data_IF_598329109063
#
_entry.id   IF_598329109063
#
_cell.length_a   1.000
_cell.length_b   1.000
_cell.length_c   1.000
_cell.angle_alpha   90.00
_cell.angle_beta   90.00
_cell.angle_gamma   90.00
#
_symmetry.space_group_name_H-M   'P 1'
#
loop_
_entity.id
_entity.type
_entity.pdbx_description
1 polymer ?
#
# COMPACT_ATOMS: atom_id res chain seq x y z
N UNK A 1 -38.91 19.42 -15.80
CA UNK A 1 -38.49 18.37 -15.82
C UNK A 1 -38.67 17.71 -14.51
N UNK A 2 -39.22 16.52 -14.68
CA UNK A 2 -39.16 15.75 -13.35
C UNK A 2 -37.74 15.71 -12.32
N UNK A 3 -36.88 15.29 -13.15
CA UNK A 3 -35.26 15.07 -12.73
C UNK A 3 -34.44 16.09 -12.11
N UNK A 4 -35.45 17.58 -12.30
CA UNK A 4 -34.64 18.73 -11.87
C UNK A 4 -35.15 18.89 -10.36
N UNK A 5 -34.11 18.77 -9.75
CA UNK A 5 -33.87 19.42 -8.02
C UNK A 5 -33.50 21.07 -7.57
N UNK A 6 -34.53 21.58 -7.29
CA UNK A 6 -34.75 22.66 -7.09
C UNK A 6 -33.60 23.29 -5.56
N UNK A 7 -33.17 22.18 -4.94
CA UNK A 7 -33.14 22.34 -3.71
C UNK A 7 -31.55 23.20 -4.00
N UNK A 8 -30.88 22.78 -5.02
CA UNK A 8 -29.30 23.73 -5.43
C UNK A 8 -29.67 25.48 -5.60
N UNK A 9 -30.58 25.65 -6.46
CA UNK A 9 -30.97 26.75 -6.52
C UNK A 9 -31.56 27.28 -5.13
N UNK A 10 -32.23 27.00 -4.08
CA UNK A 10 -32.94 27.39 -3.32
C UNK A 10 -31.26 27.74 -2.33
N UNK A 11 -30.91 27.08 -2.39
CA UNK A 11 -29.27 27.05 -1.20
C UNK A 11 -28.44 28.22 -1.98
N UNK A 12 -28.43 28.16 -3.43
CA UNK A 12 -27.78 29.41 -4.13
C UNK A 12 -27.66 30.62 -4.24
N UNK A 13 -29.06 30.23 -4.21
CA UNK A 13 -30.27 31.70 -5.10
C UNK A 13 -30.30 32.07 -6.57
N UNK A 14 -29.64 31.13 -6.87
CA UNK A 14 -29.44 30.81 -8.84
C UNK A 14 -30.87 30.39 -9.31
N UNK A 15 -31.09 30.83 -10.41
CA UNK A 15 -32.42 30.39 -10.86
C UNK A 15 -32.23 29.43 -12.01
N UNK A 16 -32.38 28.22 -12.19
CA UNK A 16 -32.05 27.77 -13.56
C UNK A 16 -33.52 27.45 -14.24
N UNK A 17 -33.39 28.51 -15.50
CA UNK A 17 -34.33 28.37 -16.56
C UNK A 17 -34.16 27.07 -17.20
N UNK A 18 -33.46 26.69 -18.32
CA UNK A 18 -32.87 25.68 -18.66
C UNK A 18 -31.57 25.11 -18.60
N UNK A 19 -31.20 23.63 -19.23
CA UNK A 19 -29.94 22.82 -18.72
C UNK A 19 -29.95 22.28 -19.59
N UNK A 20 -28.35 22.32 -20.32
CA UNK A 20 -28.17 20.79 -21.99
C UNK A 20 -27.26 20.26 -20.65
N UNK A 21 -27.22 19.25 -20.67
CA UNK A 21 -26.26 18.06 -20.23
C UNK A 21 -25.69 16.85 -20.73
N UNK A 22 -24.26 16.67 -21.05
CA UNK A 22 -23.69 15.68 -21.68
C UNK A 22 -22.84 14.74 -20.62
N UNK A 23 -22.75 13.81 -20.78
CA UNK A 23 -21.55 12.55 -20.34
C UNK A 23 -19.86 12.82 -20.63
N UNK A 24 -19.41 12.98 -19.73
CA UNK A 24 -17.58 12.88 -20.69
C UNK A 24 -17.50 11.60 -20.30
N UNK A 25 -17.23 10.95 -21.81
CA UNK A 25 -16.97 9.53 -21.77
C UNK A 25 -15.69 9.68 -22.07
N UNK A 26 -14.78 8.33 -21.73
CA UNK A 26 -12.86 7.23 -21.97
C UNK A 26 -13.56 7.00 -23.53
N UNK A 27 -12.20 7.24 -24.29
CA UNK A 27 -12.40 6.44 -25.52
C UNK A 27 -12.96 5.28 -25.48
N UNK A 28 -12.81 4.53 -24.30
CA UNK A 28 -13.47 3.30 -24.43
C UNK A 28 -15.12 2.86 -23.98
N UNK A 29 -15.71 4.52 -23.77
CA UNK A 29 -17.03 4.90 -23.65
C UNK A 29 -17.54 4.42 -22.03
N UNK A 30 -16.59 4.46 -21.06
CA UNK A 30 -17.07 4.68 -19.72
C UNK A 30 -17.43 6.27 -19.21
N UNK A 31 -18.29 6.38 -18.85
CA UNK A 31 -18.57 7.57 -18.17
C UNK A 31 -17.80 7.74 -16.78
N UNK A 32 -16.94 9.11 -17.12
CA UNK A 32 -16.29 9.36 -16.06
C UNK A 32 -16.76 11.03 -15.49
N UNK A 33 -17.55 11.28 -16.01
CA UNK A 33 -18.12 12.72 -15.13
C UNK A 33 -19.30 13.00 -16.58
N UNK A 34 -20.25 14.58 -15.85
CA UNK A 34 -20.82 15.04 -16.55
C UNK A 34 -20.74 16.53 -16.39
N UNK A 35 -21.00 17.21 -17.63
CA UNK A 35 -20.92 18.79 -18.42
C UNK A 35 -22.22 18.87 -17.95
N UNK A 36 -22.47 19.94 -17.34
CA UNK A 36 -23.59 20.68 -17.35
C UNK A 36 -23.71 22.22 -17.85
N UNK A 37 -24.32 22.71 -18.42
CA UNK A 37 -24.61 24.29 -19.17
C UNK A 37 -25.72 24.39 -19.16
N UNK A 38 -25.59 25.63 -17.63
CA UNK A 38 -27.57 26.45 -17.39
C UNK A 38 -27.59 27.09 -18.02
N UNK A 39 -28.75 28.04 -18.15
CA UNK A 39 -29.38 29.36 -18.42
C UNK A 39 -28.50 30.20 -20.17
N UNK A 40 -28.64 29.21 -21.34
CA UNK A 40 -29.03 29.79 -22.52
C UNK A 40 -29.06 31.19 -22.35
N UNK A 41 -28.23 32.70 -23.15
CA UNK A 41 -28.41 33.75 -23.06
C UNK A 41 -29.86 34.13 -23.73
N UNK A 42 -30.05 33.40 -25.00
CA UNK A 42 -30.76 34.17 -25.91
C UNK A 42 -31.63 32.32 -26.05
N UNK A 43 -32.67 32.41 -26.15
CA UNK A 43 -33.68 31.43 -26.16
C UNK A 43 -33.40 29.54 -25.38
N UNK A 44 -33.37 28.21 -26.02
CA UNK A 44 -33.23 27.52 -25.48
C UNK A 44 -32.40 26.68 -26.16
N UNK A 45 -31.95 25.58 -25.19
CA UNK A 45 -30.56 24.59 -25.91
C UNK A 45 -31.18 24.18 -27.05
N UNK A 46 -30.35 24.00 -28.29
CA UNK A 46 -30.73 23.26 -29.53
C UNK A 46 -30.13 21.75 -29.44
N UNK A 47 -30.51 21.14 -30.59
CA UNK A 47 -29.32 19.98 -30.76
C UNK A 47 -27.95 20.42 -31.23
N UNK A 48 -28.08 21.45 -31.97
CA UNK A 48 -26.04 21.95 -32.19
C UNK A 48 -25.62 21.95 -31.11
N UNK A 49 -26.19 22.95 -29.63
CA UNK A 49 -25.96 23.16 -28.83
C UNK A 49 -25.38 21.82 -28.17
N UNK A 50 -26.27 21.13 -28.03
CA UNK A 50 -25.29 19.58 -27.45
C UNK A 50 -24.70 18.79 -28.34
N UNK A 51 -24.51 18.95 -29.75
CA UNK A 51 -23.15 18.60 -30.69
C UNK A 51 -21.87 19.39 -30.27
N UNK A 52 -22.31 20.63 -29.54
CA UNK A 52 -20.68 21.16 -29.37
C UNK A 52 -20.47 21.03 -27.94
N UNK A 53 -21.73 20.83 -26.84
CA UNK A 53 -21.37 20.00 -25.32
C UNK A 53 -20.52 18.61 -26.05
N UNK A 54 -21.07 18.04 -26.38
CA UNK A 54 -20.48 16.26 -26.76
C UNK A 54 -18.78 16.10 -27.28
N UNK A 55 -18.86 17.44 -28.31
CA UNK A 55 -17.34 17.80 -28.60
C UNK A 55 -16.49 18.34 -27.41
N UNK A 56 -16.89 19.37 -26.59
CA UNK A 56 -16.12 19.46 -25.52
C UNK A 56 -15.86 18.41 -24.63
N UNK A 57 -16.81 17.62 -24.00
CA UNK A 57 -16.76 16.56 -23.79
C UNK A 57 -15.79 15.40 -23.52
N UNK A 58 -15.63 15.15 -24.97
CA UNK A 58 -14.11 14.44 -25.78
C UNK A 58 -13.14 14.67 -25.11
N UNK A 59 -12.68 16.46 -25.53
CA UNK A 59 -11.72 16.57 -25.55
C UNK A 59 -11.66 17.12 -23.58
N UNK A 60 -12.54 17.02 -23.11
CA UNK A 60 -12.53 16.79 -21.44
C UNK A 60 -12.19 15.61 -20.93
N UNK A 61 -12.47 15.10 -21.04
CA UNK A 61 -12.40 13.27 -21.10
C UNK A 61 -10.71 12.97 -21.12
N UNK A 62 -10.37 13.23 -22.44
CA UNK A 62 -8.90 12.89 -22.79
C UNK A 62 -7.78 13.77 -21.90
N UNK A 63 -8.37 15.22 -21.40
CA UNK A 63 -7.21 16.09 -21.05
C UNK A 63 -7.49 15.79 -19.37
N UNK A 64 -8.86 15.30 -18.75
CA UNK A 64 -8.93 14.30 -17.39
C UNK A 64 -7.85 13.21 -17.24
N UNK A 65 -7.90 12.58 -17.99
CA UNK A 65 -7.41 11.06 -18.77
C UNK A 65 -5.81 11.20 -18.37
N UNK A 66 -5.61 12.06 -19.00
CA UNK A 66 -3.84 12.73 -19.06
C UNK A 66 -3.47 12.90 -17.58
N UNK A 67 -4.36 14.08 -16.57
CA UNK A 67 -3.96 14.85 -16.03
C UNK A 67 -3.89 13.82 -14.90
N UNK A 68 -4.80 12.73 -14.78
CA UNK A 68 -4.49 11.44 -13.75
C UNK A 68 -3.67 11.13 -13.78
N UNK A 69 -3.03 10.13 -15.01
CA UNK A 69 -2.15 9.63 -15.40
C UNK A 69 -0.64 10.29 -15.10
N UNK A 70 -0.91 11.13 -14.97
CA UNK A 70 0.09 12.43 -14.82
C UNK A 70 0.77 12.46 -13.31
N UNK A 71 -0.42 12.55 -12.39
CA UNK A 71 -1.05 12.49 -10.90
C UNK A 71 -0.43 11.04 -10.14
N UNK A 72 -0.93 10.14 -11.25
CA UNK A 72 -0.41 8.49 -10.61
C UNK A 72 1.31 7.75 -10.60
N UNK A 73 1.69 8.66 -12.00
CA UNK A 73 3.13 8.57 -12.18
C UNK A 73 3.77 9.61 -11.30
N UNK A 74 3.56 10.45 -10.91
CA UNK A 74 3.93 11.68 -9.53
C UNK A 74 4.11 10.77 -8.34
N UNK A 75 3.50 9.87 -8.18
CA UNK A 75 2.96 9.76 -6.83
C UNK A 75 3.90 8.22 -6.75
N UNK A 76 4.04 7.73 -7.79
CA UNK A 76 4.43 6.22 -7.85
C UNK A 76 5.78 6.98 -7.73
N UNK A 77 6.68 7.85 -8.39
CA UNK A 77 8.15 8.06 -8.55
C UNK A 77 8.67 9.06 -7.27
N UNK A 78 7.76 9.15 -6.67
CA UNK A 78 8.30 10.11 -4.97
C UNK A 78 7.97 8.58 -3.65
N UNK A 79 7.07 7.66 -4.17
CA UNK A 79 7.22 6.95 -3.27
C UNK A 79 8.82 5.74 -3.71
N UNK A 80 9.30 6.05 -5.00
CA UNK A 80 10.36 5.29 -5.18
C UNK A 80 11.80 5.94 -4.80
N UNK A 81 11.71 7.14 -5.09
CA UNK A 81 12.56 8.41 -4.33
C UNK A 81 13.05 8.13 -2.78
N UNK A 82 11.57 8.20 -2.18
CA UNK A 82 11.66 8.13 -0.81
C UNK A 82 12.67 6.71 -0.25
N UNK A 83 12.15 5.67 -1.41
CA UNK A 83 12.86 4.23 -1.26
C UNK A 83 14.22 4.25 -0.92
N UNK A 84 14.55 4.76 -2.20
CA UNK A 84 15.93 5.22 -2.92
C UNK A 84 17.14 6.04 -1.65
N UNK A 85 16.38 7.02 -1.12
CA UNK A 85 17.07 8.21 -0.33
C UNK A 85 17.03 7.08 1.40
N UNK A 86 16.36 6.53 1.92
CA UNK A 86 16.11 5.33 2.66
C UNK A 86 17.64 4.54 2.23
N UNK A 87 17.43 3.43 1.29
CA UNK A 87 18.63 3.17 0.99
C UNK A 87 19.80 3.53 0.64
N UNK A 88 19.97 4.56 0.31
CA UNK A 88 21.09 5.24 0.41
C UNK A 88 21.98 6.00 1.79
N UNK A 89 20.74 6.49 3.11
CA UNK A 89 21.10 6.68 4.31
C UNK A 89 21.33 5.83 5.07
N UNK A 90 20.58 4.62 4.77
CA UNK A 90 21.31 3.20 5.61
C UNK A 90 22.39 2.94 4.76
N UNK A 91 23.35 2.42 3.92
CA UNK A 91 24.25 1.85 3.23
C UNK A 91 25.79 3.13 3.64
N UNK A 92 25.45 4.69 4.20
CA UNK A 92 26.18 4.98 4.92
C UNK A 92 27.09 5.01 6.26
N UNK A 93 26.04 4.02 7.09
CA UNK A 93 26.44 3.31 8.26
C UNK A 93 27.41 2.18 8.35
N UNK A 94 28.65 2.43 8.97
CA UNK A 94 30.00 1.15 8.85
C UNK A 94 29.05 0.49 9.94
N UNK A 95 28.59 0.82 11.19
CA UNK A 95 28.01 -0.73 12.18
C UNK A 95 26.68 -1.13 11.48
N UNK A 96 27.07 -2.64 11.55
CA UNK A 96 26.23 -3.48 10.64
C UNK A 96 24.69 -3.40 11.94
N UNK A 97 25.31 -3.64 12.94
CA UNK A 97 24.07 -3.68 13.99
C UNK A 97 22.81 -2.09 13.77
N UNK A 98 23.68 -1.21 14.45
CA UNK A 98 22.82 0.50 13.97
C UNK A 98 22.55 0.19 12.54
N UNK A 99 22.83 -0.44 11.32
CA UNK A 99 22.39 -0.17 9.94
C UNK A 99 20.88 -1.14 9.97
N UNK A 100 21.65 -2.30 10.51
CA UNK A 100 20.77 -3.12 10.76
C UNK A 100 18.58 -3.16 11.00
N UNK A 101 19.05 -2.28 12.21
CA UNK A 101 18.14 -1.45 13.40
C UNK A 101 17.36 -0.34 12.25
N UNK A 102 18.45 0.32 11.68
CA UNK A 102 17.73 1.18 11.11
C UNK A 102 16.97 0.98 9.26
N UNK A 103 17.24 -0.09 8.73
CA UNK A 103 16.31 -0.72 8.23
C UNK A 103 14.91 -1.35 8.94
N UNK A 104 15.27 -2.04 9.52
CA UNK A 104 14.23 -3.02 10.51
C UNK A 104 13.08 -1.34 10.53
N UNK A 105 13.70 0.05 10.89
CA UNK A 105 12.84 1.00 11.79
C UNK A 105 11.63 1.11 10.42
N UNK A 106 12.76 1.58 9.46
CA UNK A 106 12.04 2.45 8.60
C UNK A 106 10.91 1.08 7.40
N UNK A 107 11.57 -0.15 6.96
CA UNK A 107 10.88 -0.93 6.95
C UNK A 107 9.36 -1.06 7.55
N UNK A 108 9.44 -0.97 8.75
CA UNK A 108 7.91 -1.14 9.87
C UNK A 108 7.23 0.45 9.52
N UNK A 109 8.00 1.31 9.59
CA UNK A 109 7.19 2.49 9.28
C UNK A 109 6.50 2.53 7.61
N UNK A 110 6.92 1.91 6.46
CA UNK A 110 6.96 2.03 4.89
C UNK A 110 5.59 1.11 5.01
N UNK A 111 5.93 -0.17 5.79
CA UNK A 111 4.34 -1.46 5.60
C UNK A 111 3.51 -0.70 6.77
N UNK A 112 3.37 0.45 7.46
CA UNK A 112 2.57 0.77 8.52
C UNK A 112 1.87 -0.08 9.19
N UNK A 113 3.16 -1.31 10.31
CA UNK A 113 3.11 -2.23 10.90
C UNK A 113 3.21 -1.78 12.21
N UNK A 114 3.00 -2.39 13.38
CA UNK A 114 3.17 -2.50 15.10
C UNK A 114 5.04 -2.32 14.63
N UNK A 115 5.30 -3.84 14.48
CA UNK A 115 7.00 -4.21 15.07
C UNK A 115 7.19 -5.44 13.69
N UNK A 116 8.87 -5.25 13.45
CA UNK A 116 9.13 -6.10 12.52
C UNK A 116 10.44 -6.71 13.33
N UNK A 117 10.76 -7.83 12.70
CA UNK A 117 11.86 -8.80 13.30
C UNK A 117 12.92 -9.49 12.59
N UNK A 118 14.24 -9.10 12.27
CA UNK A 118 15.16 -10.26 11.08
C UNK A 118 15.75 -10.77 12.20
N UNK A 119 15.02 -11.92 11.80
CA UNK A 119 15.93 -13.52 11.78
C UNK A 119 17.10 -13.74 11.06
N UNK A 120 18.36 -13.89 11.56
CA UNK A 120 19.15 -14.62 11.19
C UNK A 120 19.64 -15.81 11.51
N UNK A 121 19.92 -16.52 10.51
CA UNK A 121 20.14 -18.30 10.35
C UNK A 121 21.58 -18.76 10.98
N UNK A 122 21.83 -19.20 12.80
CA UNK A 122 22.63 -19.83 13.16
C UNK A 122 23.05 -21.31 12.36
N UNK A 123 24.38 -21.47 11.56
CA UNK A 123 24.45 -22.86 10.96
C UNK A 123 24.56 -23.84 11.92
N UNK A 124 25.76 -23.20 13.07
CA UNK A 124 25.89 -24.46 14.40
C UNK A 124 25.22 -24.78 15.33
N UNK A 125 23.89 -23.79 15.42
CA UNK A 125 23.28 -24.33 16.15
C UNK A 125 21.97 -24.78 15.26
N UNK A 126 22.02 -24.64 14.38
CA UNK A 126 20.46 -24.76 13.69
C UNK A 126 19.52 -24.23 13.76
N UNK A 127 19.75 -22.97 14.42
CA UNK A 127 18.17 -21.88 15.13
C UNK A 127 18.27 -20.69 14.44
N UNK A 128 17.09 -19.66 14.10
CA UNK A 128 16.92 -18.73 13.64
C UNK A 128 17.43 -18.00 15.17
N UNK A 129 18.29 -16.87 15.03
CA UNK A 129 18.19 -15.83 16.16
C UNK A 129 17.78 -14.44 15.59
N UNK A 130 17.00 -13.75 16.55
CA UNK A 130 16.68 -12.16 16.16
C UNK A 130 18.03 -11.44 16.53
N UNK A 131 18.62 -10.74 15.14
CA UNK A 131 19.64 -9.73 15.08
C UNK A 131 18.97 -8.43 14.99
N UNK A 132 18.00 -8.23 15.18
CA UNK A 132 17.12 -6.99 15.43
C UNK A 132 15.36 -7.18 15.56
N UNK A 133 15.34 -6.80 16.68
CA UNK A 133 13.77 -7.31 17.17
C UNK A 133 12.69 -5.68 17.71
N UNK A 134 11.83 -5.64 16.82
CA UNK A 134 11.37 -4.43 17.93
C UNK A 134 10.36 -4.57 18.53
N UNK A 135 10.45 -4.10 20.10
CA UNK A 135 9.48 -3.81 20.93
C UNK A 135 10.06 -3.71 22.15
N UNK A 136 9.69 -3.20 23.51
CA UNK A 136 10.19 -2.96 24.77
C UNK A 136 10.18 -3.85 24.94
N UNK A 137 11.35 -4.52 26.09
CA UNK A 137 12.05 -5.52 26.61
C UNK A 137 11.91 -6.45 25.98
N UNK A 138 12.44 -6.95 24.59
CA UNK A 138 12.86 -7.88 24.07
C UNK A 138 14.08 -8.02 23.54
N UNK A 139 14.46 -9.02 24.47
CA UNK A 139 15.91 -9.91 24.33
C UNK A 139 15.84 -9.83 22.90
N UNK A 140 17.31 -11.44 22.64
CA UNK A 140 17.48 -11.55 21.05
C UNK A 140 16.31 -12.66 21.56
N UNK A 141 15.65 -13.09 20.52
CA UNK A 141 15.19 -14.34 20.00
C UNK A 141 15.19 -15.27 19.88
N UNK A 142 15.63 -16.51 20.61
CA UNK A 142 16.48 -17.42 19.63
C UNK A 142 15.29 -18.41 19.11
N UNK A 143 14.75 -19.54 18.01
CA UNK A 143 14.05 -20.31 17.81
C UNK A 143 14.38 -21.36 17.05
N UNK A 144 14.63 -23.17 16.66
CA UNK A 144 14.65 -23.94 16.40
C UNK A 144 14.20 -22.98 14.36
N UNK A 145 15.37 -23.28 13.71
CA UNK A 145 14.72 -22.67 12.09
C UNK A 145 13.95 -23.92 11.44
N UNK A 146 13.43 -24.55 11.87
CA UNK A 146 12.25 -25.35 11.60
C UNK A 146 10.76 -24.91 11.93
N UNK A 147 11.35 -24.01 13.10
CA UNK A 147 10.03 -24.02 13.75
C UNK A 147 9.18 -22.46 13.71
N UNK A 148 7.56 -22.45 13.60
CA UNK A 148 7.07 -21.04 13.59
C UNK A 148 6.95 -20.61 12.17
N UNK A 149 6.41 -19.58 11.92
CA UNK A 149 6.36 -19.14 10.69
C UNK A 149 7.63 -18.49 10.11
N UNK A 150 8.58 -18.27 11.04
CA UNK A 150 9.70 -17.58 10.69
C UNK A 150 10.50 -18.80 9.89
N UNK A 151 10.55 -20.47 10.72
CA UNK A 151 11.51 -21.64 10.70
C UNK A 151 10.50 -21.95 8.93
N UNK A 152 9.14 -21.96 8.88
CA UNK A 152 8.80 -22.27 7.53
C UNK A 152 9.09 -21.51 6.58
N UNK A 153 9.31 -20.31 6.81
CA UNK A 153 9.72 -19.41 5.58
C UNK A 153 11.42 -19.97 5.24
N UNK A 154 12.27 -20.03 5.90
CA UNK A 154 13.60 -20.29 6.33
C UNK A 154 13.92 -21.22 5.62
N UNK A 155 12.63 -22.38 5.84
CA UNK A 155 13.02 -24.09 5.23
C UNK A 155 12.30 -23.79 3.63
N UNK A 156 11.34 -23.47 3.20
CA UNK A 156 10.41 -23.09 2.49
C UNK A 156 11.49 -22.12 0.99
N UNK A 157 11.82 -21.13 1.81
CA UNK A 157 12.14 -20.30 1.00
C UNK A 157 11.10 -19.31 0.44
N UNK A 158 9.81 -19.61 0.52
CA UNK A 158 8.92 -18.90 -0.09
C UNK A 158 8.25 -17.76 1.07
N UNK A 159 7.49 -16.55 0.18
CA UNK A 159 7.15 -15.40 1.34
C UNK A 159 5.59 -15.94 1.91
N UNK A 160 5.14 -15.57 3.18
CA UNK A 160 4.03 -16.30 3.63
C UNK A 160 3.84 -15.04 4.24
N UNK A 161 2.11 -14.72 3.60
CA UNK A 161 1.51 -13.60 4.09
C UNK A 161 0.00 -14.02 5.07
N UNK A 162 0.22 -13.57 6.18
CA UNK A 162 -1.10 -14.59 6.96
C UNK A 162 -1.97 -13.31 7.56
N UNK A 163 -3.25 -12.97 7.24
CA UNK A 163 -4.17 -11.99 7.70
C UNK A 163 -4.63 -12.28 9.37
N UNK A 164 -4.51 -13.42 9.93
CA UNK A 164 -5.02 -14.01 11.13
C UNK A 164 -3.85 -15.06 11.63
N UNK A 165 -2.85 -14.64 12.18
CA UNK A 165 -2.11 -15.38 12.66
C UNK A 165 -2.66 -16.74 13.72
N UNK A 166 -3.39 -16.00 14.18
CA UNK A 166 -4.00 -17.58 15.40
C UNK A 166 -4.76 -18.64 14.48
N UNK A 167 -5.07 -18.65 13.61
CA UNK A 167 -5.52 -19.70 12.37
C UNK A 167 -4.51 -20.26 12.05
N UNK A 168 -3.46 -19.96 11.51
CA UNK A 168 -2.05 -20.49 11.03
C UNK A 168 -1.88 -21.87 12.25
N UNK A 169 -1.44 -22.82 11.45
CA UNK A 169 -1.40 -23.62 12.49
C UNK A 169 0.32 -24.01 12.98
N UNK A 170 1.02 -23.76 11.82
CA UNK A 170 3.06 -22.66 11.96
C UNK A 170 2.87 -21.74 13.32
N UNK A 171 1.85 -20.98 13.85
CA UNK A 171 2.13 -20.12 14.09
C UNK A 171 2.20 -20.57 16.02
N UNK A 172 3.28 -19.83 16.83
CA UNK A 172 3.34 -19.86 18.11
C UNK A 172 2.99 -19.45 19.07
N UNK A 173 1.75 -18.99 19.76
CA UNK A 173 1.29 -18.14 20.69
C UNK A 173 2.10 -17.94 21.99
N UNK A 174 3.14 -18.69 22.08
CA UNK A 174 3.99 -18.93 23.33
C UNK A 174 4.85 -17.44 23.76
N UNK A 175 5.07 -16.89 23.00
CA UNK A 175 5.84 -15.52 22.62
C UNK A 175 4.84 -14.38 22.74
N UNK A 176 3.59 -14.12 21.93
CA UNK A 176 2.27 -13.50 22.87
C UNK A 176 2.19 -13.70 24.12
N UNK A 177 2.39 -14.87 24.87
CA UNK A 177 1.83 -15.58 25.92
C UNK A 177 2.43 -14.73 27.46
N UNK A 178 4.09 -14.59 26.77
CA UNK A 178 5.05 -14.73 27.53
C UNK A 178 5.37 -12.76 27.13
N UNK A 179 5.12 -12.06 26.67
CA UNK A 179 5.84 -10.38 26.24
C UNK A 179 3.96 -9.46 26.24
N UNK A 180 2.60 -10.26 26.47
CA UNK A 180 1.30 -9.50 26.54
C UNK A 180 1.23 -9.18 24.96
N UNK A 181 1.99 -9.62 23.96
CA UNK A 181 1.46 -8.80 22.85
C UNK A 181 0.64 -10.01 21.97
N UNK A 182 -0.11 -8.85 21.12
CA UNK A 182 -0.94 -10.31 20.41
C UNK A 182 -1.18 -10.03 19.01
N UNK A 183 0.21 -10.60 18.27
CA UNK A 183 -0.23 -11.00 16.50
C UNK A 183 -1.42 -11.12 15.99
N UNK A 184 -2.19 -10.28 14.90
CA UNK A 184 -2.95 -10.27 14.03
C UNK A 184 -2.74 -11.01 12.61
N UNK A 185 -1.71 -10.21 12.27
CA UNK A 185 -1.25 -10.20 10.76
C UNK A 185 0.35 -10.66 10.95
N UNK A 186 0.48 -11.18 9.84
CA UNK A 186 2.08 -11.47 10.13
C UNK A 186 2.50 -11.49 8.24
N UNK A 187 3.33 -10.46 7.87
CA UNK A 187 4.25 -10.94 6.64
C UNK A 187 5.42 -11.39 7.22
N UNK A 188 6.41 -12.62 6.23
CA UNK A 188 7.16 -13.04 6.94
C UNK A 188 8.11 -13.48 5.07
N UNK A 189 8.96 -13.04 4.61
CA UNK A 189 10.05 -12.65 3.62
C UNK A 189 11.12 -13.24 4.23
N UNK A 190 11.80 -14.23 3.07
CA UNK A 190 13.32 -15.12 2.84
C UNK A 190 14.34 -13.89 2.84
N UNK A 191 15.35 -14.19 3.70
CA UNK A 191 16.61 -13.35 2.77
C UNK A 191 17.45 -14.17 2.47
N UNK A 192 17.51 -13.96 0.71
CA UNK A 192 18.22 -14.38 -0.03
C UNK A 192 19.49 -13.98 -0.15
N UNK A 193 20.88 -14.40 -0.32
CA UNK A 193 22.14 -13.80 -0.72
C UNK A 193 22.61 -14.18 -2.10
N UNK A 194 23.49 -13.02 -2.31
CA UNK A 194 23.58 -13.55 -4.20
C UNK A 194 24.31 -14.63 -4.65
N UNK A 195 24.38 -15.64 -3.68
CA UNK A 195 24.59 -16.78 -3.75
C UNK A 195 23.57 -17.84 -4.06
N UNK A 196 22.29 -17.35 -4.12
CA UNK A 196 21.01 -18.07 -3.92
C UNK A 196 20.76 -19.21 -2.59
N UNK A 197 21.33 -18.60 -1.66
CA UNK A 197 21.56 -18.96 -0.56
C UNK A 197 20.84 -18.29 0.56
N UNK A 198 19.13 -18.95 0.89
CA UNK A 198 18.81 -18.29 2.85
C UNK A 198 19.59 -18.51 3.45
N UNK A 199 19.48 -17.05 4.04
CA UNK A 199 20.28 -17.03 5.34
C UNK A 199 19.80 -16.03 6.41
N UNK A 200 18.10 -16.48 6.29
CA UNK A 200 17.64 -15.81 7.32
C UNK A 200 15.88 -15.41 6.89
N UNK A 201 15.40 -14.48 7.77
CA UNK A 201 13.99 -14.07 7.22
C UNK A 201 13.73 -12.88 8.09
N UNK A 202 12.78 -12.08 7.45
CA UNK A 202 12.52 -10.90 7.63
C UNK A 202 11.20 -10.66 8.11
N UNK A 203 10.22 -10.23 9.23
CA UNK A 203 8.69 -10.68 9.59
C UNK A 203 8.41 -9.28 10.46
N UNK A 204 7.45 -8.90 9.42
CA UNK A 204 6.64 -7.81 9.82
C UNK A 204 5.09 -8.20 10.41
N UNK A 205 4.60 -7.40 11.98
CA UNK A 205 3.72 -7.54 12.45
C UNK A 205 3.31 -6.80 12.65
N UNK A 206 1.66 -6.90 12.53
CA UNK A 206 -0.23 -6.18 13.04
C UNK A 206 0.24 -5.37 11.99
N UNK A 207 -0.21 -4.85 10.48
CA UNK A 207 -0.34 -4.06 9.59
C UNK A 207 -1.35 -3.10 10.67
N UNK A 208 -1.62 -1.86 10.26
CA UNK A 208 -2.51 -0.89 10.56
C UNK A 208 -3.32 -0.94 9.76
N UNK A 209 -4.58 -0.85 9.74
CA UNK A 209 -5.79 -1.14 8.83
C UNK A 209 -6.35 -2.28 8.11
N UNK A 210 -5.77 -2.91 7.15
CA UNK A 210 -6.06 -4.26 6.49
C UNK A 210 -4.73 -4.80 6.72
N UNK A 211 -5.31 -6.14 6.29
CA UNK A 211 -3.71 -7.36 6.73
C UNK A 211 -3.12 -6.37 5.38
N UNK A 212 -1.72 -7.25 5.31
CA UNK A 212 -0.52 -6.73 4.27
C UNK A 212 -0.87 -6.88 2.86
N UNK A 213 -0.57 -6.67 1.93
CA UNK A 213 -1.14 -6.37 0.40
C UNK A 213 0.20 -6.86 -0.23
N UNK A 214 0.03 -7.11 -1.25
CA UNK A 214 1.66 -7.84 -2.75
C UNK A 214 2.27 -6.47 -2.73
N UNK A 215 2.02 -5.19 -2.54
CA UNK A 215 2.72 -3.67 -2.33
C UNK A 215 3.43 -4.35 -1.43
N UNK A 216 3.33 -4.42 -0.32
CA UNK A 216 3.43 -4.90 1.24
C UNK A 216 4.70 -5.93 1.13
N UNK A 217 4.11 -7.12 0.48
CA UNK A 217 5.33 -8.03 0.14
C UNK A 217 6.56 -7.89 -0.50
N UNK A 218 6.15 -6.91 -1.90
CA UNK A 218 6.83 -6.24 -3.26
C UNK A 218 8.48 -5.74 -1.94
N UNK A 219 7.56 -4.54 -1.43
CA UNK A 219 8.76 -3.84 -0.73
C UNK A 219 9.34 -4.35 0.43
N UNK A 220 8.72 -5.67 1.01
CA UNK A 220 9.81 -5.97 2.02
C UNK A 220 10.67 -7.31 1.39
N UNK A 221 10.62 -7.62 0.20
CA UNK A 221 11.50 -8.11 -0.66
C UNK A 221 12.66 -7.48 -1.13
N UNK A 222 12.53 -6.20 -1.23
CA UNK A 222 13.47 -5.18 -2.11
C UNK A 222 14.35 -4.48 -0.87
#
# INVERSE_FOLDING_TARGET
DERFNSKIDEQTGYVTKNIVCAPVRTVRGDVIGVIQILNKKKGRFTKDDLEIVEAITLQAAVSLQNAQGVEEMDNTRKKEMEFLDIVSDVTAEIDLGSLLQRVMVEATRMLNADRSTLFLNDEKTEELFSRVAMGEGIGEIRLPNTVGIAGAVFQSQETVNIPYAYADLRFNPSFDKQTGYFTRSILCVPIINKDGKCIGCTQALNKKGRGFTDEDESRLKA
#
